data_IF_486245621806
#
_entry.id   IF_486245621806
#
_cell.length_a   1.000
_cell.length_b   1.000
_cell.length_c   1.000
_cell.angle_alpha   90.00
_cell.angle_beta   90.00
_cell.angle_gamma   90.00
#
_symmetry.space_group_name_H-M   'P 1'
#
loop_
_entity.id
_entity.type
_entity.pdbx_description
1 polymer ?
#
# COMPACT_ATOMS: atom_id res chain seq x y z
N UNK A 1 5.11 -2.20 -2.35
CA UNK A 1 4.26 -1.20 -2.54
C UNK A 1 4.37 0.22 -2.83
N UNK A 2 4.96 0.70 -1.73
CA UNK A 2 5.35 2.26 -1.83
C UNK A 2 5.66 2.81 -3.57
N UNK A 3 7.16 2.06 -3.92
CA UNK A 3 7.76 2.01 -5.11
C UNK A 3 6.41 1.45 -6.14
N UNK A 4 5.31 0.63 -6.02
CA UNK A 4 4.52 -0.06 -7.15
C UNK A 4 3.25 1.15 -7.03
N UNK A 5 3.01 1.85 -6.42
CA UNK A 5 2.32 2.93 -6.44
C UNK A 5 2.66 4.48 -6.85
N UNK A 6 3.71 4.75 -7.16
CA UNK A 6 4.31 6.05 -7.22
C UNK A 6 4.67 6.37 -6.46
N UNK A 7 4.65 6.21 -4.87
CA UNK A 7 5.15 6.49 -3.47
C UNK A 7 5.78 7.64 -3.62
N UNK A 8 5.74 8.84 -3.40
CA UNK A 8 6.53 10.16 -2.79
C UNK A 8 6.03 10.98 -1.66
N UNK A 9 7.14 11.66 -1.01
CA UNK A 9 6.67 12.31 0.48
C UNK A 9 5.22 13.72 0.22
N UNK A 10 4.90 13.56 -1.45
CA UNK A 10 3.92 14.32 -1.12
C UNK A 10 2.42 13.48 -1.41
N UNK A 11 2.90 12.51 -1.48
CA UNK A 11 1.24 11.49 -1.71
C UNK A 11 1.07 11.04 -0.44
N UNK A 12 -0.42 10.98 0.05
CA UNK A 12 -1.00 10.63 1.25
C UNK A 12 -1.21 9.15 1.02
N UNK A 13 -0.27 8.09 1.11
CA UNK A 13 0.01 6.92 0.98
C UNK A 13 1.35 6.48 1.88
N UNK A 14 0.69 5.63 3.22
CA UNK A 14 1.46 4.91 4.10
C UNK A 14 1.46 3.41 4.56
N UNK A 15 2.76 2.77 4.43
CA UNK A 15 3.02 0.77 4.72
C UNK A 15 3.73 0.90 5.78
N UNK A 16 3.65 -0.08 6.65
CA UNK A 16 3.83 -0.40 7.86
C UNK A 16 4.05 -1.87 7.99
N UNK A 17 4.89 -2.66 8.27
CA UNK A 17 5.21 -3.96 8.52
C UNK A 17 5.94 -4.04 9.97
N UNK A 18 5.18 -5.27 10.30
CA UNK A 18 5.87 -5.78 11.57
C UNK A 18 6.85 -7.41 11.39
N UNK A 19 7.61 -7.78 12.07
CA UNK A 19 8.07 -9.64 11.97
C UNK A 19 7.40 -10.06 13.25
N UNK A 20 6.79 -11.28 13.24
CA UNK A 20 7.18 -12.28 14.14
C UNK A 20 7.04 -13.76 14.02
N UNK A 21 8.10 -14.13 14.13
CA UNK A 21 8.14 -15.40 14.02
C UNK A 21 8.18 -15.88 12.29
N UNK A 22 9.13 -15.34 11.64
CA UNK A 22 9.09 -15.41 10.36
C UNK A 22 8.01 -15.15 9.35
N UNK A 23 6.85 -14.64 10.67
CA UNK A 23 6.00 -13.95 9.00
C UNK A 23 6.26 -12.55 9.25
N UNK A 24 5.80 -12.01 8.10
CA UNK A 24 5.47 -10.35 8.07
C UNK A 24 4.28 -10.25 7.35
N UNK A 25 3.92 -9.32 8.47
CA UNK A 25 2.30 -8.74 8.47
C UNK A 25 2.53 -7.05 7.97
N UNK A 26 2.05 -7.05 6.68
CA UNK A 26 2.28 -6.26 5.94
C UNK A 26 0.74 -5.70 5.51
N UNK A 27 1.00 -4.07 6.09
CA UNK A 27 -0.38 -3.02 6.30
C UNK A 27 0.14 -1.88 4.82
N UNK A 28 -0.77 -1.58 4.21
CA UNK A 28 -0.83 -0.53 3.35
C UNK A 28 -1.98 0.26 3.62
N UNK A 29 -2.57 1.47 3.22
CA UNK A 29 -3.18 2.46 2.56
C UNK A 29 -3.10 3.98 1.45
N UNK A 30 -3.81 3.91 0.90
CA UNK A 30 -3.79 5.24 0.11
C UNK A 30 -5.02 5.99 0.38
N UNK A 31 -5.03 7.21 0.37
CA UNK A 31 -5.97 8.22 0.95
C UNK A 31 -6.17 9.47 0.07
N UNK A 32 -7.30 10.55 0.03
CA UNK A 32 -7.64 11.64 -0.84
C UNK A 32 -6.79 12.65 0.32
N UNK A 33 -6.46 13.66 -0.29
CA UNK A 33 -5.37 14.92 1.02
C UNK A 33 -6.23 15.24 1.93
N UNK A 34 -7.88 15.49 1.81
CA UNK A 34 -8.76 16.03 2.68
C UNK A 34 -9.64 14.78 3.38
N UNK A 35 -8.89 13.43 3.45
CA UNK A 35 -9.13 12.13 3.88
C UNK A 35 -10.51 11.49 3.80
N UNK A 36 -11.68 12.23 2.49
CA UNK A 36 -13.03 11.98 1.99
C UNK A 36 -13.23 10.21 2.46
N UNK A 37 -11.58 9.94 1.58
CA UNK A 37 -11.58 8.56 0.80
C UNK A 37 -10.55 7.90 1.54
N UNK A 38 -10.31 6.74 2.16
CA UNK A 38 -9.45 6.07 2.53
C UNK A 38 -9.26 4.45 1.87
N UNK A 39 -8.45 3.75 0.95
CA UNK A 39 -8.15 2.27 1.10
C UNK A 39 -7.16 2.07 1.31
N UNK A 40 -6.93 1.07 2.19
CA UNK A 40 -6.24 0.26 3.13
C UNK A 40 -6.44 -1.31 2.96
N UNK A 41 -5.39 -2.41 2.70
CA UNK A 41 -5.14 -3.42 2.94
C UNK A 41 -4.47 -4.10 3.65
N UNK A 42 -4.05 -5.10 3.92
CA UNK A 42 -3.71 -6.15 4.94
C UNK A 42 -3.04 -7.20 4.01
N UNK A 43 -1.47 -7.73 4.01
CA UNK A 43 -1.57 -9.07 3.91
C UNK A 43 -0.22 -9.44 4.48
N UNK A 44 -0.41 -11.40 4.77
CA UNK A 44 0.85 -11.55 5.74
C UNK A 44 1.27 -12.58 4.85
N UNK A 45 2.77 -13.03 5.14
CA UNK A 45 3.42 -14.30 4.58
C UNK A 45 4.59 -14.25 5.45
N UNK A 46 5.30 -15.42 4.58
CA UNK A 46 6.61 -15.90 5.35
C UNK A 46 7.77 -14.37 4.83
N UNK A 47 8.76 -14.32 5.53
CA UNK A 47 9.84 -13.34 5.55
C UNK A 47 10.41 -13.16 4.09
N UNK A 48 10.99 -14.78 3.41
CA UNK A 48 11.28 -14.41 2.27
C UNK A 48 10.71 -14.03 0.90
N UNK A 49 8.82 -13.67 1.05
CA UNK A 49 7.96 -13.32 0.56
C UNK A 49 8.08 -11.62 0.65
N UNK A 50 8.78 -11.14 1.07
CA UNK A 50 8.53 -9.38 1.65
C UNK A 50 7.97 -9.30 0.53
N UNK A 51 9.42 -8.70 -0.58
CA UNK A 51 8.72 -8.18 -2.10
C UNK A 51 7.33 -8.55 -2.43
N UNK A 52 7.48 -9.53 -3.05
CA UNK A 52 6.15 -10.51 -3.31
C UNK A 52 5.08 -10.18 -2.64
N UNK A 53 4.57 -10.00 -1.55
CA UNK A 53 4.13 -9.39 -0.39
C UNK A 53 3.71 -8.26 -0.71
N UNK A 54 4.55 -7.51 -0.84
CA UNK A 54 4.71 -5.89 -1.00
C UNK A 54 4.05 -5.31 -2.47
N UNK A 55 4.24 -6.25 -3.89
CA UNK A 55 3.75 -5.89 -5.07
C UNK A 55 2.28 -6.19 -4.47
N UNK A 56 1.94 -7.59 -3.91
CA UNK A 56 0.75 -8.43 -4.11
C UNK A 56 -0.41 -7.56 -3.37
N UNK A 57 0.21 -6.65 -2.02
CA UNK A 57 -0.68 -5.61 -1.55
C UNK A 57 -0.73 -4.12 -2.45
N UNK A 58 0.23 -3.53 -3.21
CA UNK A 58 -0.34 -2.60 -3.83
C UNK A 58 -1.82 -3.36 -5.39
N UNK A 59 -1.37 -4.36 -5.93
CA UNK A 59 -2.27 -4.77 -6.38
C UNK A 59 -3.64 -5.16 -6.23
N UNK A 60 -3.60 -5.20 -4.93
CA UNK A 60 -5.04 -5.60 -3.92
C UNK A 60 -5.60 -3.85 -3.77
N UNK A 61 -4.55 -2.88 -3.71
CA UNK A 61 -4.84 -1.39 -3.61
C UNK A 61 -5.45 -0.72 -4.73
N UNK A 62 -5.03 -1.57 -5.60
CA UNK A 62 -5.11 -1.00 -6.79
C UNK A 62 -6.78 -1.73 -7.28
N UNK A 63 -7.19 -3.10 -7.24
CA UNK A 63 -8.21 -3.76 -7.29
C UNK A 63 -9.32 -2.89 -6.40
N UNK A 64 -9.05 -2.15 -5.78
CA UNK A 64 -9.52 -1.38 -4.56
C UNK A 64 -10.26 0.17 -5.18
N UNK A 65 -9.55 0.44 -6.37
CA UNK A 65 -9.57 1.75 -6.76
C UNK A 65 -8.69 2.96 -6.06
N UNK A 66 -7.56 2.89 -5.72
CA UNK A 66 -6.12 3.28 -5.12
C UNK A 66 -5.82 4.07 -6.30
N UNK A 67 -5.80 3.18 -7.92
CA UNK A 67 -5.08 3.95 -8.43
C UNK A 67 -6.01 5.55 -9.42
N UNK A 68 -7.34 5.26 -8.67
CA UNK A 68 -8.33 6.70 -9.14
C UNK A 68 -7.42 8.02 -8.12
N UNK A 69 -7.60 7.17 -6.52
CA UNK A 69 -6.78 8.62 -6.08
C UNK A 69 -5.74 8.94 -6.66
N UNK A 70 -4.60 8.11 -6.75
CA UNK A 70 -3.33 8.46 -7.26
C UNK A 70 -3.18 9.45 -8.23
N UNK A 71 -4.64 9.17 -9.39
CA UNK A 71 -4.57 9.70 -10.34
C UNK A 71 -4.54 11.69 -10.61
N UNK A 72 -5.43 11.45 -9.73
CA UNK A 72 -6.01 12.87 -8.87
C UNK A 72 -4.99 13.79 -8.38
N UNK A 73 -3.40 12.77 -8.22
CA UNK A 73 -3.10 13.40 -7.43
C UNK A 73 -1.52 14.25 -8.28
N UNK A 74 -1.82 12.86 -9.44
CA UNK A 74 -0.90 13.42 -10.44
C UNK A 74 -1.06 14.38 -11.18
N UNK A 75 -0.72 15.66 -11.00
CA UNK A 75 -0.60 17.32 -11.88
C UNK A 75 0.17 16.72 -13.08
#
# INVERSE_FOLDING_TARGET
>A
MSRALGGSCQVPLGGYAEIANDVISLRGFVAEIDGSRIISATISGAREQAEALGTALAEQLVAQGADKILAELAL
#
